data_IF_728646783491
#
_entry.id   IF_728646783491
#
_cell.length_a   1.000
_cell.length_b   1.000
_cell.length_c   1.000
_cell.angle_alpha   90.00
_cell.angle_beta   90.00
_cell.angle_gamma   90.00
#
_symmetry.space_group_name_H-M   'P 1'
#
loop_
_entity.id
_entity.type
_entity.pdbx_description
1 polymer ?
#
# COMPACT_ATOMS: atom_id res chain seq x y z
N UNK A 1 25.34 -9.85 -20.93
CA UNK A 1 24.32 -10.66 -21.09
C UNK A 1 22.86 -10.11 -20.76
N UNK A 2 22.48 -9.44 -21.85
CA UNK A 2 21.02 -8.87 -21.31
C UNK A 2 20.24 -9.15 -21.38
N UNK A 3 19.38 -9.54 -19.70
CA UNK A 3 18.25 -10.73 -19.69
C UNK A 3 17.21 -10.10 -20.18
N UNK A 4 16.70 -10.51 -21.43
CA UNK A 4 15.66 -10.50 -21.91
C UNK A 4 14.38 -10.72 -20.85
N UNK A 5 13.94 -9.07 -21.04
CA UNK A 5 12.53 -9.27 -20.12
C UNK A 5 11.52 -10.69 -20.48
N UNK A 6 11.29 -11.15 -20.06
CA UNK A 6 10.11 -12.05 -20.27
C UNK A 6 8.84 -11.85 -19.99
N UNK A 7 8.07 -10.75 -20.53
CA UNK A 7 6.66 -10.57 -20.12
C UNK A 7 5.49 -11.71 -19.89
N UNK A 8 5.11 -11.21 -18.94
CA UNK A 8 4.19 -12.07 -18.22
C UNK A 8 2.69 -11.64 -18.65
N UNK A 9 2.14 -12.91 -19.55
CA UNK A 9 0.91 -12.66 -20.07
C UNK A 9 -0.40 -12.80 -19.58
N UNK A 10 -1.17 -11.76 -18.72
CA UNK A 10 -1.39 -11.49 -17.34
C UNK A 10 -2.97 -11.90 -17.80
N UNK A 11 -3.52 -12.22 -18.99
CA UNK A 11 -4.69 -12.80 -19.09
C UNK A 11 -4.70 -14.72 -19.14
N UNK A 12 -3.22 -14.97 -19.13
CA UNK A 12 -3.21 -16.40 -18.86
C UNK A 12 -3.64 -16.69 -17.19
N UNK A 13 -4.17 -18.18 -17.05
CA UNK A 13 -3.83 -18.37 -15.68
C UNK A 13 -2.43 -18.80 -15.35
N UNK A 14 -2.74 -18.88 -14.07
CA UNK A 14 -1.26 -18.75 -13.53
C UNK A 14 -0.21 -20.11 -13.71
N UNK A 15 -0.98 -21.68 -14.08
CA UNK A 15 -0.47 -22.06 -14.43
C UNK A 15 0.59 -22.33 -15.30
N UNK A 16 0.40 -21.35 -16.75
CA UNK A 16 1.31 -21.17 -17.50
C UNK A 16 1.91 -19.98 -17.50
N UNK A 17 1.93 -19.34 -16.29
CA UNK A 17 2.84 -18.51 -15.93
C UNK A 17 3.74 -19.02 -15.05
N UNK A 18 3.88 -20.14 -14.57
CA UNK A 18 4.34 -21.38 -13.60
C UNK A 18 6.14 -21.15 -13.39
N UNK A 19 6.96 -21.14 -14.79
CA UNK A 19 8.01 -20.60 -15.07
C UNK A 19 8.77 -19.15 -13.93
N UNK A 20 7.84 -17.58 -14.43
CA UNK A 20 7.83 -16.80 -13.44
C UNK A 20 8.12 -16.77 -12.40
N UNK A 21 6.65 -17.27 -11.58
CA UNK A 21 6.55 -17.46 -10.54
C UNK A 21 8.11 -18.18 -9.37
N UNK A 22 8.16 -19.51 -10.37
CA UNK A 22 9.71 -19.88 -9.92
C UNK A 22 10.81 -18.70 -10.12
N UNK A 23 10.83 -18.65 -10.82
CA UNK A 23 12.22 -17.69 -11.34
C UNK A 23 12.39 -16.10 -10.50
N UNK A 24 10.81 -16.01 -10.23
CA UNK A 24 10.95 -14.84 -9.13
C UNK A 24 11.85 -15.14 -7.41
N UNK A 25 11.57 -16.21 -7.27
CA UNK A 25 12.36 -17.16 -5.70
C UNK A 25 14.00 -16.95 -5.67
N UNK A 26 14.61 -16.81 -7.40
CA UNK A 26 16.27 -17.02 -7.53
C UNK A 26 16.62 -15.48 -7.92
N UNK A 27 15.79 -14.90 -7.77
CA UNK A 27 16.19 -13.35 -7.94
C UNK A 27 17.31 -12.66 -6.90
N UNK A 28 18.06 -11.79 -7.51
CA UNK A 28 18.94 -11.26 -6.69
C UNK A 28 18.34 -11.30 -5.15
N UNK A 29 17.20 -10.45 -4.76
CA UNK A 29 16.26 -10.03 -4.04
C UNK A 29 15.76 -10.90 -2.91
N UNK A 30 15.22 -12.25 -3.51
CA UNK A 30 14.45 -12.79 -2.72
C UNK A 30 14.90 -14.34 -2.52
N UNK A 31 16.05 -14.56 -3.13
CA UNK A 31 17.17 -15.55 -2.77
C UNK A 31 18.06 -15.50 -1.71
N UNK A 32 18.37 -14.08 -1.48
CA UNK A 32 19.73 -14.24 -0.06
C UNK A 32 18.59 -14.07 1.39
N UNK A 33 17.35 -13.20 0.91
CA UNK A 33 16.18 -13.98 2.24
C UNK A 33 15.82 -14.97 2.72
N UNK A 34 15.34 -15.47 1.83
CA UNK A 34 15.61 -17.22 2.22
C UNK A 34 16.70 -17.81 2.79
N UNK A 35 17.59 -17.92 1.73
CA UNK A 35 18.63 -18.39 2.16
C UNK A 35 19.14 -18.22 3.84
N UNK A 36 19.32 -16.46 4.19
CA UNK A 36 19.11 -16.01 5.60
C UNK A 36 18.45 -16.91 6.64
N UNK A 37 17.18 -16.34 6.37
CA UNK A 37 16.08 -16.86 6.75
C UNK A 37 15.94 -18.73 7.59
N UNK A 38 16.43 -19.19 6.46
CA UNK A 38 16.85 -21.06 6.07
C UNK A 38 18.06 -21.20 6.89
N UNK A 39 18.89 -20.24 7.30
CA UNK A 39 20.26 -20.42 7.97
C UNK A 39 19.79 -20.52 9.56
N UNK A 40 18.99 -20.37 10.01
CA UNK A 40 18.96 -20.09 11.35
C UNK A 40 18.84 -21.51 12.20
N UNK A 41 18.59 -22.38 11.30
CA UNK A 41 18.58 -24.21 11.36
C UNK A 41 20.23 -24.28 12.36
N UNK A 42 21.13 -23.70 11.71
CA UNK A 42 22.62 -23.49 12.13
C UNK A 42 22.52 -23.63 13.56
N UNK A 43 21.70 -22.78 14.17
CA UNK A 43 21.84 -22.48 15.25
C UNK A 43 21.34 -24.20 16.65
N UNK A 44 20.91 -25.27 15.88
CA UNK A 44 20.74 -26.12 16.59
C UNK A 44 22.07 -26.92 17.14
N UNK A 45 23.01 -27.45 16.70
CA UNK A 45 24.13 -28.39 17.09
C UNK A 45 24.62 -27.16 18.44
N UNK A 46 24.27 -25.68 18.35
CA UNK A 46 25.04 -24.69 19.24
C UNK A 46 24.36 -24.85 20.42
N UNK A 47 23.15 -24.38 20.26
CA UNK A 47 21.98 -24.45 21.49
C UNK A 47 20.96 -24.15 21.16
N UNK A 48 19.50 -25.35 21.29
CA UNK A 48 18.42 -25.50 21.37
C UNK A 48 17.44 -24.88 21.53
N UNK A 49 17.64 -23.94 22.74
CA UNK A 49 17.10 -23.01 22.83
C UNK A 49 16.92 -21.61 22.48
N UNK A 50 18.32 -21.20 22.17
CA UNK A 50 18.81 -20.27 21.10
C UNK A 50 17.81 -20.36 20.11
N UNK A 51 18.10 -21.69 19.42
CA UNK A 51 17.41 -21.88 18.31
C UNK A 51 15.86 -21.76 18.33
N UNK A 52 15.40 -22.11 19.35
CA UNK A 52 13.91 -21.71 19.55
C UNK A 52 13.20 -20.69 18.92
N UNK A 53 14.16 -19.60 20.40
CA UNK A 53 13.89 -18.41 20.20
C UNK A 53 13.60 -17.78 19.54
N UNK A 54 15.35 -17.76 18.31
CA UNK A 54 15.34 -17.20 17.25
C UNK A 54 14.48 -17.74 15.87
N UNK A 55 14.38 -19.00 16.01
CA UNK A 55 12.93 -19.40 15.06
C UNK A 55 11.60 -18.66 15.37
N UNK A 56 11.20 -18.82 16.32
CA UNK A 56 10.08 -18.31 16.68
C UNK A 56 9.95 -16.41 16.13
N UNK A 57 11.06 -15.56 15.89
CA UNK A 57 11.27 -14.54 15.28
C UNK A 57 11.08 -14.97 13.84
N UNK A 58 11.63 -15.80 13.15
CA UNK A 58 12.13 -16.17 11.46
C UNK A 58 10.45 -16.49 11.36
N UNK A 59 9.89 -17.15 11.68
CA UNK A 59 8.30 -17.48 11.55
C UNK A 59 7.80 -16.32 11.10
N UNK A 60 7.41 -15.75 12.39
CA UNK A 60 6.62 -14.26 12.07
C UNK A 60 7.41 -13.32 10.71
N UNK A 61 8.86 -13.44 10.00
CA UNK A 61 9.24 -12.72 8.98
C UNK A 61 8.87 -13.23 8.22
N UNK A 62 9.03 -14.25 8.10
CA UNK A 62 8.58 -15.22 6.68
C UNK A 62 7.41 -14.55 6.33
N UNK A 63 6.43 -15.30 7.26
CA UNK A 63 5.24 -14.69 7.00
C UNK A 63 4.96 -13.22 6.08
N UNK A 64 5.60 -12.33 6.88
CA UNK A 64 5.29 -11.11 6.90
C UNK A 64 6.36 -10.76 5.30
N UNK A 65 7.00 -10.83 5.26
CA UNK A 65 7.79 -10.95 4.03
C UNK A 65 6.67 -11.84 2.82
N UNK A 66 6.23 -13.10 2.71
CA UNK A 66 5.30 -13.24 1.95
C UNK A 66 3.80 -12.59 1.66
N UNK A 67 3.32 -12.08 2.57
CA UNK A 67 2.59 -11.18 2.77
C UNK A 67 3.01 -9.62 2.07
N UNK A 68 3.67 -9.46 2.07
CA UNK A 68 4.54 -8.04 1.18
C UNK A 68 4.01 -8.84 0.00
N UNK A 69 5.13 -9.53 -0.62
CA UNK A 69 5.25 -10.39 -1.91
C UNK A 69 3.62 -10.32 -2.43
N UNK A 70 2.41 -10.34 -1.36
CA UNK A 70 0.81 -11.15 -2.33
C UNK A 70 0.56 -9.52 -2.54
N UNK A 71 0.25 -8.53 -1.72
CA UNK A 71 0.29 -7.61 -1.38
C UNK A 71 1.13 -6.53 -2.68
N UNK A 72 1.79 -6.88 -2.93
CA UNK A 72 2.83 -6.16 -4.25
C UNK A 72 2.44 -6.74 -5.41
N UNK A 73 1.89 -8.11 -5.31
CA UNK A 73 1.95 -8.39 -6.76
C UNK A 73 0.13 -8.41 -6.74
N UNK A 74 -0.59 -8.18 -6.18
CA UNK A 74 -1.94 -7.84 -5.94
C UNK A 74 -2.01 -6.38 -6.61
N UNK A 75 -1.22 -5.87 -6.81
CA UNK A 75 -0.48 -4.34 -7.16
C UNK A 75 -0.14 -4.51 -8.30
N UNK A 76 0.09 -5.25 -9.06
CA UNK A 76 0.53 -5.39 -10.24
C UNK A 76 2.04 -5.68 -10.40
N UNK A 77 2.87 -5.35 -9.09
CA UNK A 77 4.28 -5.47 -9.73
C UNK A 77 4.83 -6.95 -9.24
N UNK A 78 5.00 -7.46 -10.78
CA UNK A 78 5.27 -8.56 -10.83
C UNK A 78 6.92 -9.00 -10.72
N UNK A 79 7.69 -7.64 -10.65
CA UNK A 79 8.91 -8.31 -10.69
C UNK A 79 9.31 -7.76 -8.99
N UNK A 80 10.40 -8.51 -8.42
CA UNK A 80 10.81 -8.73 -6.75
C UNK A 80 11.42 -6.98 -6.98
N UNK A 81 10.55 -6.49 -5.25
CA UNK A 81 11.41 -5.03 -5.38
C UNK A 81 12.09 -5.28 -3.43
N UNK A 82 13.01 -5.18 -3.25
CA UNK A 82 13.52 -5.88 -1.75
C UNK A 82 13.20 -4.24 -0.85
N UNK A 83 12.82 -2.91 -1.39
CA UNK A 83 12.10 -1.93 -1.03
C UNK A 83 10.50 -2.33 -0.57
N UNK A 84 10.27 -3.41 -0.22
CA UNK A 84 8.63 -3.94 0.23
C UNK A 84 8.72 -3.88 2.10
N UNK A 85 9.61 -3.30 2.79
CA UNK A 85 9.50 -3.32 3.83
C UNK A 85 8.19 -2.75 4.51
N UNK A 86 6.82 -2.04 3.89
CA UNK A 86 6.04 -1.17 4.13
C UNK A 86 4.87 -1.52 3.18
N UNK A 87 4.34 -2.11 2.78
CA UNK A 87 3.36 -2.78 2.29
C UNK A 87 2.19 -2.87 2.81
N UNK A 88 2.95 -3.98 3.71
CA UNK A 88 1.66 -4.55 4.78
C UNK A 88 2.25 -4.23 6.16
N UNK A 89 1.05 -3.62 7.30
CA UNK A 89 1.61 -3.53 8.49
C UNK A 89 2.22 -4.85 9.28
N UNK A 90 3.22 -4.40 10.33
CA UNK A 90 3.12 -5.00 11.09
C UNK A 90 2.81 -5.82 11.85
N UNK A 91 1.26 -5.85 12.08
CA UNK A 91 0.48 -6.26 12.78
C UNK A 91 -0.30 -7.45 12.20
N UNK A 92 -0.17 -7.75 10.64
CA UNK A 92 -0.81 -8.01 9.65
C UNK A 92 -0.06 -9.79 10.46
N UNK A 93 1.07 -10.03 10.99
CA UNK A 93 1.81 -11.44 11.36
C UNK A 93 0.67 -11.69 13.07
N UNK A 94 0.46 -10.84 13.99
CA UNK A 94 -0.38 -10.93 14.83
C UNK A 94 -1.75 -11.86 14.39
N UNK A 95 -2.12 -10.80 13.33
CA UNK A 95 -3.56 -11.74 12.65
C UNK A 95 -3.61 -12.99 11.98
N UNK A 96 -2.35 -12.93 11.30
CA UNK A 96 -1.61 -14.77 10.92
C UNK A 96 -1.68 -15.71 12.33
N UNK A 97 -1.38 -15.36 13.01
CA UNK A 97 -1.04 -15.82 14.21
C UNK A 97 -2.42 -15.66 14.80
N UNK A 98 -3.50 -15.20 14.91
CA UNK A 98 -4.68 -15.18 15.31
C UNK A 98 -5.33 -16.33 14.66
N UNK A 99 -5.25 -16.01 13.25
CA UNK A 99 -6.22 -17.22 12.62
C UNK A 99 -5.64 -18.43 12.40
N UNK A 100 -4.34 -18.69 12.92
CA UNK A 100 -3.36 -20.15 12.80
C UNK A 100 -4.40 -20.17 14.04
N UNK A 101 -4.35 -19.72 15.54
CA UNK A 101 -4.25 -20.03 16.70
C UNK A 101 -5.84 -20.64 16.69
N UNK A 102 -6.77 -19.75 16.32
CA UNK A 102 -7.61 -20.11 16.01
C UNK A 102 -8.23 -21.61 14.76
N UNK A 103 -7.61 -22.02 14.03
CA UNK A 103 -8.35 -22.55 13.63
C UNK A 103 -7.78 -24.13 13.92
N UNK A 104 -6.19 -24.55 14.61
CA UNK A 104 -5.38 -25.05 15.06
C UNK A 104 -5.65 -25.37 16.41
N UNK A 105 -6.96 -24.20 16.98
CA UNK A 105 -7.27 -24.80 18.49
C UNK A 105 -8.67 -25.40 17.79
N UNK A 106 -9.41 -24.94 17.80
CA UNK A 106 -10.39 -25.69 16.76
C UNK A 106 -10.33 -27.20 16.03
N UNK A 107 -9.50 -27.03 15.49
CA UNK A 107 -8.63 -28.77 15.34
C UNK A 107 -8.20 -29.42 16.73
N UNK A 108 -7.62 -28.89 17.29
CA UNK A 108 -7.42 -29.53 18.79
C UNK A 108 -8.68 -30.33 19.67
N UNK A 109 -8.96 -29.34 19.84
CA UNK A 109 -10.75 -29.16 20.30
C UNK A 109 -11.43 -30.25 19.86
N UNK A 110 -11.78 -30.15 18.45
CA UNK A 110 -12.83 -31.27 17.93
C UNK A 110 -11.54 -32.79 18.02
N UNK A 111 -11.04 -32.85 18.07
CA UNK A 111 -10.01 -34.29 18.49
C UNK A 111 -10.18 -34.59 19.61
N UNK A 112 -10.30 -33.85 20.89
CA UNK A 112 -10.32 -33.72 21.90
C UNK A 112 -11.80 -34.53 22.66
N UNK A 113 -13.11 -33.97 21.65
CA UNK A 113 -14.37 -34.30 22.16
C UNK A 113 -14.36 -35.56 20.83
N UNK A 114 -13.54 -36.23 20.99
CA UNK A 114 -13.88 -37.88 20.03
C UNK A 114 -15.16 -37.88 19.34
N UNK A 115 -14.88 -36.39 18.69
CA UNK A 115 -15.64 -36.51 17.65
C UNK A 115 -15.86 -37.72 16.57
N UNK A 116 -16.59 -37.95 15.48
CA UNK A 116 -16.25 -39.05 14.43
C UNK A 116 -15.23 -38.38 13.91
N UNK A 117 -14.39 -39.14 12.83
CA UNK A 117 -13.12 -38.71 12.27
C UNK A 117 -13.68 -38.28 10.54
N UNK A 118 -15.15 -38.19 10.12
CA UNK A 118 -15.71 -37.77 9.05
C UNK A 118 -15.95 -36.38 9.19
N UNK A 119 -16.27 -35.87 10.87
CA UNK A 119 -16.20 -34.23 10.87
C UNK A 119 -15.22 -34.06 11.17
N UNK A 120 -13.75 -34.13 11.46
CA UNK A 120 -12.88 -34.08 11.45
C UNK A 120 -11.85 -33.40 10.28
N UNK A 121 -12.45 -34.78 9.42
CA UNK A 121 -11.80 -34.80 7.78
C UNK A 121 -12.57 -33.74 7.48
N UNK A 122 -13.88 -33.42 7.48
CA UNK A 122 -14.45 -32.61 6.62
C UNK A 122 -14.06 -30.51 7.11
N UNK A 123 -13.74 -30.89 8.55
CA UNK A 123 -13.19 -29.22 9.11
C UNK A 123 -11.63 -29.18 8.18
N UNK A 124 -10.90 -30.15 7.99
CA UNK A 124 -9.74 -29.83 7.37
C UNK A 124 -9.63 -29.49 5.85
N UNK A 125 -10.66 -30.13 4.71
CA UNK A 125 -11.17 -29.76 3.71
C UNK A 125 -11.75 -28.59 3.96
N UNK A 126 -12.62 -28.07 4.65
CA UNK A 126 -12.97 -26.73 4.47
C UNK A 126 -11.94 -25.99 4.63
N UNK A 127 -11.12 -26.11 6.76
CA UNK A 127 -10.48 -24.66 6.35
C UNK A 127 -9.04 -24.94 5.35
N UNK A 128 -8.90 -26.15 4.96
CA UNK A 128 -7.69 -26.03 3.77
C UNK A 128 -8.02 -25.17 2.64
N UNK A 129 -9.26 -25.27 2.35
CA UNK A 129 -9.99 -24.34 1.10
C UNK A 129 -10.26 -22.82 1.78
N UNK A 130 -10.15 -22.15 2.98
CA UNK A 130 -10.92 -21.00 2.96
C UNK A 130 -9.64 -20.53 3.54
N UNK A 131 -8.51 -21.02 3.84
CA UNK A 131 -7.23 -20.37 4.81
C UNK A 131 -6.64 -19.17 3.54
N UNK A 132 -6.77 -19.94 2.13
CA UNK A 132 -5.80 -18.71 0.92
C UNK A 132 -6.63 -17.49 0.97
N UNK A 133 -8.08 -17.68 0.93
CA UNK A 133 -9.34 -16.50 0.86
C UNK A 133 -9.16 -16.15 1.76
N UNK A 134 -9.34 -16.10 3.01
CA UNK A 134 -8.77 -15.63 4.63
C UNK A 134 -7.08 -14.79 4.11
N UNK A 135 -5.99 -15.26 3.90
CA UNK A 135 -5.05 -14.26 3.59
C UNK A 135 -5.06 -13.24 2.26
N UNK A 136 -5.80 -13.63 1.36
CA UNK A 136 -6.09 -13.00 0.19
C UNK A 136 -6.90 -11.76 0.88
N UNK A 137 -8.26 -11.64 1.42
CA UNK A 137 -8.74 -10.48 1.96
C UNK A 137 -7.49 -9.82 3.29
N UNK A 138 -7.33 -10.31 3.91
CA UNK A 138 -6.64 -10.09 5.01
C UNK A 138 -5.19 -9.11 4.83
N UNK A 139 -4.28 -9.67 3.22
CA UNK A 139 -3.43 -8.79 2.48
C UNK A 139 -3.86 -7.43 2.09
N UNK A 140 -5.17 -7.47 1.36
CA UNK A 140 -5.97 -6.72 1.19
C UNK A 140 -6.43 -5.59 2.12
N UNK A 141 -7.38 -6.05 3.56
CA UNK A 141 -8.22 -5.17 3.58
C UNK A 141 -7.27 -4.69 4.89
N UNK A 142 -6.04 -5.70 5.59
CA UNK A 142 -5.87 -5.63 6.80
C UNK A 142 -6.66 -5.94 7.76
N UNK A 143 -7.66 -6.40 7.74
CA UNK A 143 -9.01 -6.71 8.54
C UNK A 143 -9.02 -7.85 8.82
N UNK A 144 -9.39 -8.46 10.46
CA UNK A 144 -9.29 -9.96 10.74
C UNK A 144 -10.78 -10.12 10.57
N UNK A 145 -11.26 -9.00 11.12
CA UNK A 145 -13.03 -9.47 10.92
C UNK A 145 -13.84 -9.10 9.05
N UNK A 146 -13.20 -8.62 8.70
CA UNK A 146 -13.48 -8.72 6.77
C UNK A 146 -13.14 -10.17 6.65
N UNK A 147 -11.49 -10.42 6.83
CA UNK A 147 -10.90 -11.85 5.88
C UNK A 147 -11.83 -13.03 6.86
N UNK A 148 -12.57 -12.86 7.75
CA UNK A 148 -13.33 -14.17 8.66
C UNK A 148 -14.76 -13.98 8.50
N UNK A 149 -15.33 -13.04 7.17
CA UNK A 149 -16.75 -12.59 6.94
C UNK A 149 -16.92 -13.68 5.62
N UNK A 150 -18.07 -14.64 5.91
CA UNK A 150 -18.43 -15.51 5.12
C UNK A 150 -18.84 -14.96 3.89
N UNK A 151 -19.51 -13.79 3.77
CA UNK A 151 -19.93 -12.85 2.60
C UNK A 151 -18.82 -12.22 1.67
N UNK A 152 -17.87 -11.84 2.44
CA UNK A 152 -16.80 -11.42 1.78
C UNK A 152 -15.69 -12.32 1.32
N UNK A 153 -15.65 -13.49 1.91
CA UNK A 153 -14.95 -14.77 1.66
C UNK A 153 -15.31 -15.55 0.10
N UNK A 154 -16.96 -15.91 0.46
CA UNK A 154 -17.68 -16.12 -0.63
C UNK A 154 -17.63 -15.62 -2.17
N UNK A 155 -17.67 -13.73 -1.88
CA UNK A 155 -17.78 -13.11 -3.06
C UNK A 155 -16.27 -13.17 -3.59
N UNK A 156 -15.16 -13.40 -3.20
CA UNK A 156 -13.69 -13.29 -3.54
C UNK A 156 -13.64 -14.58 -4.01
N UNK A 157 -14.28 -16.04 -3.70
CA UNK A 157 -14.40 -17.20 -4.12
C UNK A 157 -14.67 -17.10 -5.34
N UNK A 158 -15.92 -16.86 -5.08
CA UNK A 158 -17.00 -16.70 -6.19
C UNK A 158 -16.44 -15.75 -8.10
N UNK A 159 -16.16 -15.00 -7.46
CA UNK A 159 -15.27 -14.00 -8.20
C UNK A 159 -14.00 -14.94 -9.23
N UNK A 160 -13.45 -15.25 -8.38
CA UNK A 160 -12.04 -15.59 -8.76
C UNK A 160 -12.04 -17.57 -9.18
N UNK A 161 -13.19 -18.14 -9.51
CA UNK A 161 -13.70 -19.43 -8.81
C UNK A 161 -12.66 -20.46 -9.47
N UNK A 162 -12.63 -20.20 -11.11
CA UNK A 162 -11.64 -21.44 -11.73
C UNK A 162 -10.18 -20.79 -11.30
N UNK A 163 -9.70 -19.61 -11.06
CA UNK A 163 -8.34 -19.23 -10.69
C UNK A 163 -8.06 -20.13 -9.29
N UNK A 164 -9.03 -19.64 -8.20
CA UNK A 164 -9.13 -20.08 -6.92
C UNK A 164 -8.84 -21.12 -6.83
N UNK A 165 -9.91 -22.17 -7.53
CA UNK A 165 -9.72 -24.01 -7.48
C UNK A 165 -8.62 -25.07 -7.56
N UNK A 166 -8.06 -23.92 -8.96
CA UNK A 166 -6.52 -24.34 -8.94
C UNK A 166 -5.26 -24.26 -8.51
N UNK A 167 -5.88 -22.77 -7.86
CA UNK A 167 -5.05 -22.53 -6.85
C UNK A 167 -4.94 -23.51 -5.46
N UNK A 168 -5.92 -23.22 -5.16
CA UNK A 168 -6.12 -24.69 -3.92
C UNK A 168 -5.24 -25.47 -4.20
N UNK A 169 -5.57 -26.83 -5.57
CA UNK A 169 -5.45 -27.86 -5.61
C UNK A 169 -3.84 -27.77 -5.69
N UNK A 170 -3.46 -26.99 -6.73
CA UNK A 170 -1.87 -26.44 -6.43
C UNK A 170 -1.02 -26.39 -5.32
N UNK A 171 -2.09 -25.25 -4.01
CA UNK A 171 -1.38 -25.36 -2.87
C UNK A 171 -1.39 -26.87 -2.15
N UNK A 172 -2.33 -27.26 -2.44
CA UNK A 172 -2.29 -28.90 -1.74
C UNK A 172 -1.48 -29.85 -1.92
N UNK A 173 -1.56 -29.68 -3.39
CA UNK A 173 -0.46 -30.70 -4.04
C UNK A 173 1.16 -30.27 -3.98
N UNK A 174 1.12 -29.00 -3.87
CA UNK A 174 3.04 -28.50 -3.40
C UNK A 174 2.88 -28.66 -1.65
N UNK A 175 2.27 -28.70 -0.93
CA UNK A 175 2.38 -29.20 0.29
C UNK A 175 2.37 -31.58 0.46
N UNK A 176 1.65 -31.87 -0.11
CA UNK A 176 2.07 -33.25 -0.40
C UNK A 176 3.22 -33.57 -1.19
N UNK A 177 3.68 -32.84 -2.06
CA UNK A 177 4.84 -33.12 -2.89
C UNK A 177 5.96 -32.88 -1.72
N UNK A 178 5.69 -31.72 -1.20
CA UNK A 178 6.84 -31.60 0.18
C UNK A 178 7.11 -32.38 1.60
N UNK A 179 5.42 -33.37 1.32
CA UNK A 179 5.64 -33.74 2.75
C UNK A 179 5.85 -35.13 2.11
N UNK A 180 5.69 -35.82 1.20
CA UNK A 180 5.52 -37.48 0.73
C UNK A 180 6.69 -37.61 -0.38
N UNK A 181 7.43 -36.45 -0.76
CA UNK A 181 8.04 -36.87 -1.82
C UNK A 181 9.53 -35.96 -1.36
N UNK A 182 9.54 -34.75 -1.12
CA UNK A 182 10.70 -33.87 -0.65
C UNK A 182 11.09 -34.44 0.76
N UNK A 183 10.53 -34.32 2.19
CA UNK A 183 10.65 -34.63 3.41
C UNK A 183 11.38 -36.16 2.91
N UNK A 184 10.62 -37.43 2.46
CA UNK A 184 11.62 -38.44 2.91
C UNK A 184 13.11 -39.05 2.67
N UNK A 185 13.22 -37.63 1.38
CA UNK A 185 14.02 -38.49 0.28
C UNK A 185 15.31 -37.50 0.84
N UNK A 186 15.22 -36.21 0.98
CA UNK A 186 15.93 -34.89 1.11
C UNK A 186 16.69 -35.24 2.64
N UNK A 187 16.38 -36.36 3.60
CA UNK A 187 16.72 -36.02 4.71
C UNK A 187 17.00 -37.76 5.66
N UNK A 188 17.34 -38.64 4.69
CA UNK A 188 17.93 -40.26 5.71
C UNK A 188 19.31 -40.06 5.64
N UNK A 189 20.11 -39.11 5.50
CA UNK A 189 21.89 -38.94 5.49
C UNK A 189 22.22 -37.56 5.96
N UNK A 190 21.59 -36.67 6.12
CA UNK A 190 22.05 -35.08 6.66
C UNK A 190 21.82 -34.99 8.32
N UNK A 191 22.86 -34.35 8.50
CA UNK A 191 22.80 -33.66 9.89
C UNK A 191 21.40 -32.83 9.83
N UNK A 192 21.02 -33.06 11.16
CA UNK A 192 19.98 -32.36 12.13
C UNK A 192 19.62 -30.82 11.20
N UNK A 193 21.01 -30.27 11.65
CA UNK A 193 20.86 -28.95 11.09
C UNK A 193 21.15 -28.43 9.60
N UNK A 194 21.16 -29.37 8.94
CA UNK A 194 21.26 -29.17 7.18
C UNK A 194 19.62 -29.39 6.76
N UNK A 195 19.41 -30.80 7.43
CA UNK A 195 18.41 -31.00 7.04
C UNK A 195 16.79 -29.98 7.27
N UNK A 196 17.36 -29.52 8.39
CA UNK A 196 16.54 -28.48 8.88
C UNK A 196 16.17 -27.41 8.02
N UNK A 197 17.69 -27.03 7.21
CA UNK A 197 18.06 -25.61 6.78
C UNK A 197 17.40 -25.98 5.16
N UNK A 198 17.93 -27.15 4.70
CA UNK A 198 17.42 -27.75 3.13
C UNK A 198 15.41 -27.10 3.16
N UNK A 199 15.26 -28.07 4.37
CA UNK A 199 13.53 -28.12 4.99
C UNK A 199 12.89 -26.99 4.73
N UNK A 200 13.45 -26.11 5.79
CA UNK A 200 12.63 -24.43 5.66
C UNK A 200 12.99 -24.23 4.54
N UNK A 201 14.01 -23.97 3.83
CA UNK A 201 14.43 -23.41 3.01
C UNK A 201 13.28 -23.51 2.12
N UNK A 202 13.02 -25.08 1.56
CA UNK A 202 12.28 -25.32 0.20
C UNK A 202 10.66 -25.23 0.89
N UNK A 203 10.22 -25.00 2.72
CA UNK A 203 9.10 -24.85 2.55
C UNK A 203 8.71 -23.42 2.64
N UNK A 204 9.62 -22.22 2.81
CA UNK A 204 9.88 -21.19 2.53
C UNK A 204 9.52 -20.61 1.07
N UNK A 205 10.35 -21.02 0.32
CA UNK A 205 10.01 -20.93 -1.53
C UNK A 205 9.04 -21.31 -1.49
N UNK A 206 7.86 -22.17 -1.37
CA UNK A 206 6.77 -22.58 -1.68
C UNK A 206 6.14 -21.68 -1.08
N UNK A 207 5.88 -21.39 -0.02
CA UNK A 207 5.20 -20.12 0.93
C UNK A 207 5.05 -19.01 -0.35
N UNK A 208 6.69 -17.98 -0.18
CA UNK A 208 6.37 -17.16 -1.08
C UNK A 208 5.88 -17.33 -2.60
N UNK A 209 6.50 -18.12 -3.06
CA UNK A 209 5.65 -18.72 -4.51
C UNK A 209 4.18 -18.67 -4.13
N UNK A 210 3.26 -19.30 -3.29
CA UNK A 210 2.03 -19.60 -3.22
C UNK A 210 2.02 -18.15 -2.99
N UNK A 211 2.34 -17.36 -2.05
CA UNK A 211 1.52 -16.00 -2.08
C UNK A 211 2.05 -15.35 -2.82
N UNK A 212 3.48 -15.02 -4.07
CA UNK A 212 2.73 -14.42 -4.98
C UNK A 212 1.97 -14.85 -6.39
N UNK A 213 1.77 -15.81 -6.20
CA UNK A 213 0.40 -16.32 -6.74
C UNK A 213 -1.06 -16.13 -6.39
N UNK A 214 -1.22 -15.68 -5.10
CA UNK A 214 -2.25 -15.18 -4.50
C UNK A 214 -2.61 -14.22 -5.11
N UNK A 215 -1.06 -13.16 -4.91
CA UNK A 215 -1.60 -11.51 -5.54
C UNK A 215 -1.85 -11.75 -6.62
N UNK A 216 -1.40 -12.86 -7.41
CA UNK A 216 -1.47 -12.60 -9.12
C UNK A 216 -2.53 -12.66 -9.43
N UNK A 217 -3.45 -13.94 -8.74
CA UNK A 217 -5.14 -14.15 -8.79
C UNK A 217 -5.98 -12.46 -8.50
N UNK A 218 -5.53 -12.39 -7.42
CA UNK A 218 -6.22 -10.96 -6.92
C UNK A 218 -6.10 -10.04 -8.15
N UNK A 219 -4.80 -9.68 -8.87
CA UNK A 219 -4.33 -8.91 -9.85
C UNK A 219 -5.68 -9.04 -11.17
N UNK A 220 -5.47 -10.48 -11.41
CA UNK A 220 -6.54 -10.76 -12.07
C UNK A 220 -7.75 -10.64 -12.45
N UNK A 221 -8.10 -10.56 -11.69
CA UNK A 221 -9.58 -10.20 -10.75
C UNK A 221 -10.39 -9.01 -10.36
N UNK A 222 -8.97 -8.12 -10.33
CA UNK A 222 -9.12 -6.55 -9.46
C UNK A 222 -10.01 -6.01 -9.87
N UNK A 223 -10.53 -5.97 -11.37
CA UNK A 223 -11.73 -5.27 -11.87
C UNK A 223 -13.56 -5.44 -11.05
N UNK A 224 -12.75 -7.35 -10.68
CA UNK A 224 -14.54 -7.67 -10.56
C UNK A 224 -14.56 -8.21 -8.85
N UNK A 225 -13.37 -8.20 -8.55
CA UNK A 225 -13.04 -7.92 -6.94
C UNK A 225 -13.22 -6.25 -6.52
N UNK A 226 -13.84 -6.06 -7.44
CA UNK A 226 -14.54 -4.20 -6.81
C UNK A 226 -15.53 -4.66 -5.59
N UNK A 227 -14.79 -5.09 -4.53
CA UNK A 227 -15.19 -5.39 -3.04
C UNK A 227 -15.83 -3.67 -2.62
N UNK A 228 -17.25 -3.32 -2.65
CA UNK A 228 -18.08 -2.72 -2.14
C UNK A 228 -17.60 -2.78 -1.14
N UNK A 229 -17.37 -1.11 -0.38
CA UNK A 229 -17.27 -0.94 0.88
C UNK A 229 -16.10 -1.53 1.72
N UNK A 230 -14.94 -2.47 1.29
CA UNK A 230 -13.55 -2.71 1.80
C UNK A 230 -12.74 -2.56 1.30
N UNK A 231 -12.31 -1.35 1.23
CA UNK A 231 -10.67 -0.58 1.49
C UNK A 231 -10.05 -1.28 0.60
N UNK A 232 -10.22 -0.99 -0.61
CA UNK A 232 -9.71 -0.29 -1.58
C UNK A 232 -10.02 1.31 -1.25
N UNK A 233 -9.15 1.77 -1.23
CA UNK A 233 -9.35 3.14 -1.82
C UNK A 233 -9.01 2.85 -3.40
N UNK A 234 -10.26 3.31 -3.99
CA UNK A 234 -10.06 3.75 -5.28
C UNK A 234 -9.20 4.29 -6.02
N UNK A 235 -7.58 3.50 -6.47
CA UNK A 235 -7.05 4.44 -7.29
C UNK A 235 -8.12 4.85 -8.42
N UNK A 236 -8.02 6.53 -8.18
CA UNK A 236 -8.91 6.83 -9.30
C UNK A 236 -8.92 6.16 -10.94
N UNK A 237 -9.55 5.87 -11.30
CA UNK A 237 -9.91 5.58 -12.47
C UNK A 237 -9.54 6.93 -13.53
N UNK A 238 -7.99 7.01 -13.70
CA UNK A 238 -7.36 7.11 -15.13
C UNK A 238 -6.71 6.41 -15.82
N UNK A 239 -7.37 5.46 -16.68
CA UNK A 239 -6.87 4.66 -17.94
C UNK A 239 -5.61 4.10 -17.59
N UNK A 240 -5.30 3.23 -17.07
CA UNK A 240 -3.82 2.69 -17.73
C UNK A 240 -4.67 1.51 -18.68
N UNK A 241 -4.70 2.39 -20.03
CA UNK A 241 -4.21 1.52 -21.62
C UNK A 241 -2.87 1.28 -21.12
N UNK A 242 -2.87 -0.10 -21.58
CA UNK A 242 -1.44 -0.89 -21.88
C UNK A 242 -1.36 -0.75 -23.43
N UNK A 243 -0.84 0.70 -24.03
CA UNK A 243 -0.18 1.09 -24.99
C UNK A 243 1.06 0.58 -25.42
N UNK A 244 1.80 -0.32 -25.38
CA UNK A 244 3.07 -0.67 -25.99
C UNK A 244 3.92 0.85 -26.53
N UNK A 245 3.76 1.98 -25.75
CA UNK A 245 5.05 3.29 -25.76
C UNK A 245 5.75 3.01 -26.61
N UNK A 246 6.37 3.57 -27.66
CA UNK A 246 7.73 3.26 -28.15
C UNK A 246 8.64 4.10 -26.65
N UNK A 247 9.60 3.53 -26.39
CA UNK A 247 10.26 3.96 -25.07
C UNK A 247 10.76 5.45 -25.90
N UNK A 248 10.40 6.30 -24.90
CA UNK A 248 10.70 7.82 -24.93
C UNK A 248 11.58 7.80 -24.19
N UNK A 249 13.16 8.51 -25.28
CA UNK A 249 14.29 8.51 -24.12
C UNK A 249 14.22 9.97 -23.79
N UNK A 250 13.44 10.96 -23.85
CA UNK A 250 12.79 12.20 -22.85
C UNK A 250 12.78 11.49 -21.50
N UNK A 251 11.50 10.34 -21.19
CA UNK A 251 10.85 9.75 -20.28
C UNK A 251 11.99 9.03 -19.34
N UNK A 252 12.14 8.61 -20.22
CA UNK A 252 13.59 7.86 -19.47
C UNK A 252 14.82 8.82 -18.75
N UNK A 253 15.26 9.63 -19.17
CA UNK A 253 15.87 10.83 -19.16
C UNK A 253 15.53 11.32 -17.52
N UNK A 254 14.01 11.44 -17.81
CA UNK A 254 13.49 12.21 -16.81
C UNK A 254 13.70 11.63 -15.14
N UNK A 255 13.02 9.83 -15.51
CA UNK A 255 13.28 8.81 -14.74
C UNK A 255 14.86 8.58 -13.95
N UNK A 256 15.81 8.80 -15.26
CA UNK A 256 17.10 8.91 -14.48
C UNK A 256 17.50 10.22 -13.28
N UNK A 257 17.53 11.35 -14.18
CA UNK A 257 17.60 11.99 -13.24
C UNK A 257 16.87 12.38 -11.98
N UNK A 258 15.42 11.79 -11.78
CA UNK A 258 14.56 11.55 -10.63
C UNK A 258 14.99 11.35 -9.32
N UNK A 259 15.88 11.05 -9.01
CA UNK A 259 16.20 10.79 -7.91
C UNK A 259 17.43 11.43 -7.07
N UNK A 260 18.34 12.43 -8.56
CA UNK A 260 19.58 13.14 -8.02
C UNK A 260 18.91 14.32 -7.84
N UNK A 261 18.57 14.66 -9.07
CA UNK A 261 17.67 15.85 -9.05
C UNK A 261 16.41 16.39 -9.71
N UNK A 262 15.35 16.03 -8.52
CA UNK A 262 13.90 16.58 -8.43
C UNK A 262 13.14 17.28 -9.34
N UNK A 263 14.04 18.54 -8.93
CA UNK A 263 13.95 20.18 -9.15
C UNK A 263 13.87 19.48 -10.94
N UNK A 264 14.57 19.26 -11.15
CA UNK A 264 15.02 19.42 -12.47
C UNK A 264 14.00 18.30 -13.73
N UNK A 265 14.26 16.98 -12.95
CA UNK A 265 13.15 15.97 -13.15
C UNK A 265 11.43 17.25 -13.64
N UNK A 266 11.44 17.57 -12.73
CA UNK A 266 10.05 18.10 -12.59
C UNK A 266 9.47 19.49 -13.27
N UNK A 267 10.99 20.21 -13.73
CA UNK A 267 11.08 21.39 -14.95
C UNK A 267 10.74 20.35 -15.92
N UNK A 268 11.41 19.26 -16.83
CA UNK A 268 11.37 18.31 -17.99
C UNK A 268 9.94 18.08 -17.96
N UNK A 269 9.47 17.44 -17.05
CA UNK A 269 8.45 17.10 -17.27
C UNK A 269 6.91 18.25 -17.41
N UNK A 270 6.84 19.67 -16.35
CA UNK A 270 6.41 20.76 -17.27
C UNK A 270 6.28 21.16 -17.78
N UNK A 271 7.52 20.80 -19.04
CA UNK A 271 7.78 21.65 -20.07
C UNK A 271 7.52 20.77 -21.11
N UNK A 272 7.41 19.40 -21.07
CA UNK A 272 6.66 18.50 -22.02
C UNK A 272 5.10 18.74 -22.28
N UNK A 273 4.60 18.56 -20.93
CA UNK A 273 3.13 19.25 -21.02
C UNK A 273 2.69 20.86 -21.34
N UNK A 274 3.57 21.77 -21.22
CA UNK A 274 3.26 22.58 -22.39
C UNK A 274 3.61 22.58 -23.70
N UNK A 275 4.18 21.53 -24.11
CA UNK A 275 4.20 20.73 -25.60
C UNK A 275 3.02 20.15 -25.79
N UNK A 276 2.12 20.01 -24.65
CA UNK A 276 0.75 19.23 -25.05
C UNK A 276 0.63 17.33 -24.71
N UNK A 277 1.97 16.98 -24.14
CA UNK A 277 2.13 16.02 -23.89
C UNK A 277 1.24 15.81 -22.37
N UNK A 278 0.44 14.87 -21.94
CA UNK A 278 -0.40 14.83 -21.14
C UNK A 278 -0.86 13.26 -20.75
N UNK A 279 0.37 12.66 -21.31
CA UNK A 279 0.20 11.21 -21.06
C UNK A 279 0.25 10.76 -19.98
N UNK A 280 -0.64 9.43 -19.52
CA UNK A 280 -0.68 8.99 -17.93
C UNK A 280 0.81 8.73 -17.60
N UNK A 281 1.44 8.39 -18.24
CA UNK A 281 3.16 8.07 -17.81
C UNK A 281 3.35 9.17 -17.52
N UNK A 282 3.62 10.33 -18.33
CA UNK A 282 4.37 12.22 -18.29
C UNK A 282 3.58 12.48 -16.29
N UNK A 283 2.00 12.26 -16.76
CA UNK A 283 1.79 12.29 -15.16
C UNK A 283 2.28 11.82 -14.14
N UNK A 284 2.02 10.08 -14.14
CA UNK A 284 3.24 9.74 -13.17
C UNK A 284 4.86 10.21 -12.61
N UNK A 285 5.29 10.13 -13.47
CA UNK A 285 6.26 11.02 -13.86
C UNK A 285 6.26 12.14 -12.71
N UNK A 286 5.31 13.12 -13.11
CA UNK A 286 4.82 14.67 -12.82
C UNK A 286 4.72 14.31 -10.70
N UNK A 287 3.89 13.39 -10.72
CA UNK A 287 3.14 12.95 -9.37
C UNK A 287 5.04 12.03 -8.67
N UNK A 288 5.68 11.52 -9.38
CA UNK A 288 6.54 11.11 -8.48
C UNK A 288 7.71 12.12 -8.27
N UNK A 289 7.92 12.96 -9.55
CA UNK A 289 9.38 13.84 -9.27
C UNK A 289 8.63 15.02 -8.16
N UNK A 290 7.22 15.37 -8.40
CA UNK A 290 6.98 15.89 -7.03
C UNK A 290 7.03 15.51 -5.62
N UNK A 291 6.39 14.11 -5.19
CA UNK A 291 6.85 13.51 -4.37
C UNK A 291 8.00 13.87 -3.94
N UNK A 292 9.40 13.59 -4.77
CA UNK A 292 10.51 12.88 -4.57
C UNK A 292 11.11 14.71 -4.03
N UNK A 293 10.81 15.70 -5.02
CA UNK A 293 10.89 16.85 -4.13
C UNK A 293 10.33 17.26 -2.51
N UNK A 294 9.37 16.57 -2.44
CA UNK A 294 8.23 16.96 -1.21
C UNK A 294 9.37 16.47 -0.08
N UNK A 295 10.08 15.38 -0.36
CA UNK A 295 10.51 14.66 0.51
C UNK A 295 12.40 14.58 0.58
N UNK A 296 12.57 15.87 -0.06
CA UNK A 296 13.80 15.58 -0.53
C UNK A 296 15.04 16.19 1.11
N UNK A 297 16.00 15.70 1.67
CA UNK A 297 16.35 16.01 3.14
C UNK A 297 15.62 17.73 3.62
N UNK A 298 16.46 18.19 2.38
CA UNK A 298 16.41 19.69 3.23
C UNK A 298 14.57 20.49 3.28
N UNK A 299 13.62 19.79 2.66
CA UNK A 299 12.55 19.89 3.01
C UNK A 299 12.12 19.23 4.44
N UNK A 300 12.14 18.09 4.54
CA UNK A 300 11.88 17.69 6.47
C UNK A 300 13.11 18.45 6.97
N UNK A 301 14.12 18.57 6.88
CA UNK A 301 14.67 19.52 8.03
C UNK A 301 14.45 21.20 7.82
N UNK A 302 13.56 21.50 7.07
CA UNK A 302 12.67 22.89 7.27
C UNK A 302 11.74 22.36 7.50
N UNK A 303 10.63 21.44 7.44
CA UNK A 303 9.80 21.17 7.84
C UNK A 303 9.89 21.23 9.66
N UNK A 304 10.90 20.44 10.28
CA UNK A 304 10.80 20.19 11.56
C UNK A 304 11.41 21.52 11.98
N UNK A 305 11.59 22.48 11.85
CA UNK A 305 12.40 23.43 12.19
C UNK A 305 11.18 24.42 12.23
N UNK A 306 10.15 24.31 11.17
CA UNK A 306 8.93 25.35 11.34
C UNK A 306 8.20 24.84 12.64
N UNK A 307 7.86 23.68 12.82
CA UNK A 307 7.46 23.15 13.63
C UNK A 307 7.62 23.21 14.96
N UNK A 308 8.88 22.89 15.10
CA UNK A 308 9.96 23.56 16.37
C UNK A 308 9.71 24.87 16.81
N UNK A 309 9.56 25.86 15.71
CA UNK A 309 9.31 27.40 15.89
C UNK A 309 8.01 27.55 16.42
N UNK A 310 7.00 26.92 15.51
CA UNK A 310 5.66 27.08 16.29
C UNK A 310 5.27 26.84 17.76
N UNK A 311 6.04 25.17 17.84
CA UNK A 311 6.17 25.22 19.35
C UNK A 311 6.89 25.83 20.86
N UNK A 312 7.98 26.62 20.10
CA UNK A 312 8.53 27.89 20.69
C UNK A 312 7.46 28.79 20.90
N UNK A 313 6.07 29.03 20.29
CA UNK A 313 5.26 30.49 20.76
C UNK A 313 5.85 30.88 19.24
N UNK A 314 6.90 30.82 18.15
CA UNK A 314 7.48 32.01 17.41
C UNK A 314 6.59 31.90 16.02
N UNK A 315 5.30 31.86 16.34
CA UNK A 315 4.71 31.51 14.92
C UNK A 315 4.98 32.99 13.72
N UNK A 316 5.18 33.94 14.41
CA UNK A 316 5.31 35.13 13.33
C UNK A 316 6.51 34.90 12.34
N UNK A 317 7.39 34.37 13.16
CA UNK A 317 9.21 33.96 12.38
C UNK A 317 8.92 32.91 11.52
N UNK A 318 7.78 31.89 12.00
CA UNK A 318 7.70 29.96 10.94
C UNK A 318 7.00 30.94 10.15
N UNK A 319 5.63 31.51 10.27
CA UNK A 319 5.21 32.25 9.01
C UNK A 319 5.99 32.62 8.03
N UNK A 320 7.14 33.77 8.46
CA UNK A 320 7.96 34.50 7.60
C UNK A 320 9.16 34.01 7.02
N UNK A 321 9.41 32.61 7.71
CA UNK A 321 10.35 31.72 7.13
C UNK A 321 9.22 31.32 6.15
N UNK A 322 8.28 30.00 6.39
CA UNK A 322 7.68 29.78 4.95
C UNK A 322 7.27 30.41 4.02
N UNK A 323 6.84 31.26 4.22
CA UNK A 323 6.58 32.97 2.91
C UNK A 323 7.78 33.39 1.92
N UNK A 324 8.71 33.60 2.76
CA UNK A 324 10.58 33.74 1.95
C UNK A 324 10.49 32.09 1.43
N UNK A 325 9.96 31.42 1.60
CA UNK A 325 10.17 29.73 0.47
C UNK A 325 9.44 29.59 -0.12
N UNK A 326 7.97 29.86 0.10
CA UNK A 326 7.26 30.00 -0.96
C UNK A 326 7.03 31.49 -2.12
N UNK A 327 7.85 32.34 -2.24
CA UNK A 327 7.82 33.49 -2.39
C UNK A 327 9.51 33.21 -3.66
N UNK A 328 10.24 31.47 -2.82
CA UNK A 328 10.82 31.39 -4.33
C UNK A 328 10.77 30.43 -4.93
N UNK A 329 9.16 30.36 -5.22
CA UNK A 329 8.48 28.77 -6.19
C UNK A 329 8.73 27.40 -5.07
N UNK A 330 9.40 27.04 -3.89
CA UNK A 330 9.76 26.41 -3.58
C UNK A 330 8.22 25.86 -2.39
N UNK A 331 8.02 24.78 -2.55
CA UNK A 331 6.57 24.28 -1.87
C UNK A 331 7.19 24.05 -0.92
N UNK A 332 5.80 24.18 0.42
CA UNK A 332 5.99 23.70 1.55
C UNK A 332 5.10 22.90 1.86
N UNK A 333 6.27 21.70 2.62
CA UNK A 333 5.63 20.65 3.33
C UNK A 333 5.97 20.64 4.51
N UNK A 334 4.74 20.92 5.05
CA UNK A 334 4.21 20.88 6.72
C UNK A 334 4.38 19.14 7.60
N UNK A 335 5.75 19.19 8.79
CA UNK A 335 5.77 18.16 9.52
C UNK A 335 4.53 17.65 10.05
N UNK A 336 3.79 18.29 10.50
CA UNK A 336 2.57 18.24 11.50
C UNK A 336 1.06 19.13 10.90
N UNK A 337 0.08 18.24 10.37
CA UNK A 337 -1.25 19.36 9.93
C UNK A 337 -1.48 19.98 10.39
N UNK A 338 -1.43 19.78 11.95
CA UNK A 338 -2.04 20.86 12.90
C UNK A 338 -0.88 22.27 12.69
N UNK A 339 0.15 22.40 12.30
CA UNK A 339 0.77 23.74 11.67
C UNK A 339 -0.05 24.46 10.41
N UNK A 340 -0.27 23.53 9.73
CA UNK A 340 -0.82 24.57 8.35
C UNK A 340 -2.04 25.31 8.90
N UNK A 341 -2.62 25.26 10.53
CA UNK A 341 -4.23 25.51 10.72
C UNK A 341 -3.33 27.27 11.41
N UNK A 342 -3.05 26.89 12.05
CA UNK A 342 -1.86 28.02 12.58
C UNK A 342 -1.08 29.12 11.96
N UNK A 343 -0.62 28.99 10.96
CA UNK A 343 -0.01 29.32 9.55
C UNK A 343 -1.26 30.28 8.80
N UNK A 344 -2.46 29.33 8.56
CA UNK A 344 -3.46 29.97 7.76
C UNK A 344 -3.88 31.17 8.48
N UNK A 345 -4.23 30.89 9.74
CA UNK A 345 -5.17 32.14 10.57
C UNK A 345 -3.58 32.79 10.92
N UNK A 346 -2.50 32.50 11.28
CA UNK A 346 -1.78 34.00 10.90
C UNK A 346 -1.50 35.00 9.88
N UNK A 347 -1.89 34.04 8.48
CA UNK A 347 -1.28 34.67 7.13
C UNK A 347 -2.77 35.51 6.84
N UNK A 348 -3.88 35.18 7.28
CA UNK A 348 -5.13 35.95 7.37
C UNK A 348 -5.13 37.62 8.25
N UNK A 349 -4.32 37.20 9.39
CA UNK A 349 -4.41 38.42 10.71
C UNK A 349 -3.37 39.40 9.88
N UNK A 350 -2.18 39.10 9.00
CA UNK A 350 -1.67 39.86 8.49
C UNK A 350 -1.92 40.34 6.83
N UNK A 351 -3.00 39.94 6.68
CA UNK A 351 -3.48 40.46 5.27
C UNK A 351 -2.54 39.33 4.19
N UNK A 352 -1.82 38.32 4.23
CA UNK A 352 -1.17 37.86 3.31
C UNK A 352 -2.01 36.60 2.44
N UNK A 353 -3.58 36.62 2.67
CA UNK A 353 -4.61 35.83 1.56
C UNK A 353 -3.78 34.89 0.68
N UNK A 354 -2.98 35.40 -0.07
CA UNK A 354 -2.16 35.48 -1.24
C UNK A 354 -1.23 33.96 -0.99
N UNK A 355 -0.81 33.53 0.24
CA UNK A 355 -0.15 32.26 0.37
C UNK A 355 -1.29 30.96 1.33
N UNK A 356 -2.55 31.11 1.23
CA UNK A 356 -3.09 30.23 1.56
C UNK A 356 -3.35 29.09 0.62
N UNK A 357 -4.01 29.51 -0.51
CA UNK A 357 -4.18 28.78 -1.73
C UNK A 357 -2.93 27.10 -1.71
N UNK A 358 -1.55 28.24 -1.09
CA UNK A 358 -0.14 26.97 -1.59
C UNK A 358 0.13 26.30 -0.40
N UNK A 359 -0.46 27.09 1.20
CA UNK A 359 -0.40 26.49 2.71
C UNK A 359 -1.48 25.20 2.52
N UNK A 360 -2.72 25.37 1.33
CA UNK A 360 -3.74 24.06 1.55
C UNK A 360 -3.25 23.09 -0.34
N UNK A 361 -2.23 23.73 -0.66
CA UNK A 361 -2.32 22.49 -1.27
C UNK A 361 -1.82 21.02 -1.06
N UNK A 362 -2.70 20.32 -1.45
CA UNK A 362 -3.06 18.96 -1.63
C UNK A 362 -3.44 18.50 0.02
N UNK A 363 -3.69 19.63 0.89
CA UNK A 363 -4.05 19.12 2.20
C UNK A 363 -4.86 18.12 2.45
N UNK A 364 -6.25 18.19 1.71
CA UNK A 364 -7.23 17.06 2.01
C UNK A 364 -6.50 15.73 1.38
N UNK A 365 -5.55 15.49 0.62
CA UNK A 365 -5.09 14.43 0.20
C UNK A 365 -4.10 13.51 0.66
N UNK A 366 -3.03 14.58 1.16
CA UNK A 366 -2.29 14.02 2.27
C UNK A 366 -2.68 13.98 3.41
N UNK A 367 -3.84 14.22 4.16
CA UNK A 367 -4.66 14.04 5.60
C UNK A 367 -5.82 14.02 5.47
N UNK A 368 -6.59 12.63 4.67
CA UNK A 368 -7.98 12.30 4.67
C UNK A 368 -9.29 12.49 5.73
N UNK A 369 -8.23 12.45 6.80
CA UNK A 369 -9.74 12.56 8.11
C UNK A 369 -9.12 13.28 8.88
N UNK A 370 -8.61 14.87 8.68
CA UNK A 370 -7.72 15.87 9.85
C UNK A 370 -9.40 16.58 9.99
N UNK A 371 -9.36 16.89 11.30
CA UNK A 371 -10.34 17.52 11.94
C UNK A 371 -10.17 19.08 11.07
N UNK A 372 -9.35 19.56 10.82
CA UNK A 372 -8.77 20.67 10.19
C UNK A 372 -9.13 21.02 8.80
N UNK A 373 -9.59 19.84 8.47
CA UNK A 373 -9.81 19.97 6.48
C UNK A 373 -11.68 21.18 6.39
N UNK A 374 -12.79 20.80 7.09
CA UNK A 374 -13.46 22.06 6.96
C UNK A 374 -13.38 23.09 7.49
N UNK A 375 -12.75 23.46 8.53
CA UNK A 375 -12.42 25.15 8.39
C UNK A 375 -11.12 25.50 7.89
N UNK A 376 -10.25 25.22 7.54
CA UNK A 376 -9.10 25.58 6.41
C UNK A 376 -9.83 25.76 5.32
N UNK A 377 -10.25 24.66 4.14
CA UNK A 377 -11.17 25.23 3.22
C UNK A 377 -12.31 25.89 3.06
N UNK A 378 -13.11 25.85 4.37
CA UNK A 378 -13.75 27.09 4.71
C UNK A 378 -13.54 28.49 4.76
N UNK A 379 -12.23 28.36 5.12
CA UNK A 379 -11.16 29.83 5.11
C UNK A 379 -11.00 30.26 3.60
N UNK A 380 -10.65 29.14 3.20
CA UNK A 380 -10.28 29.49 1.30
C UNK A 380 -11.37 29.84 0.88
N UNK A 381 -12.61 28.94 1.23
CA UNK A 381 -13.82 29.37 0.42
C UNK A 381 -14.11 31.37 0.72
N UNK A 382 -13.73 31.61 2.23
CA UNK A 382 -14.46 32.96 2.17
C UNK A 382 -13.36 33.67 1.64
N UNK A 383 -11.77 33.26 0.91
CA UNK A 383 -11.04 34.06 0.65
C UNK A 383 -11.32 34.55 -0.87
N UNK A 384 -11.84 33.35 -1.71
CA UNK A 384 -11.82 32.69 -2.80
C UNK A 384 -13.31 33.73 -3.89
N UNK A 385 -14.27 34.13 -2.49
CA UNK A 385 -15.63 35.15 -2.60
C UNK A 385 -14.58 36.26 -2.47
N UNK A 386 -14.38 36.92 -2.24
CA UNK A 386 -13.28 38.15 -1.97
C UNK A 386 -13.23 38.81 -3.61
N UNK A 387 -12.57 37.87 -3.97
CA UNK A 387 -12.19 38.05 -5.45
C UNK A 387 -13.24 37.91 -6.65
N UNK A 388 -13.96 38.98 -7.31
CA UNK A 388 -15.02 38.57 -7.68
C UNK A 388 -15.04 37.14 -8.98
N UNK A 389 -14.05 37.29 -9.61
CA UNK A 389 -13.69 36.15 -10.61
C UNK A 389 -13.55 34.94 -10.08
N UNK A 390 -13.57 34.74 -8.65
CA UNK A 390 -13.63 33.41 -8.09
C UNK A 390 -14.50 33.14 -7.56
N UNK A 391 -15.29 33.72 -7.45
CA UNK A 391 -16.82 33.12 -7.10
C UNK A 391 -17.91 32.41 -6.64
N UNK A 392 -17.52 31.57 -7.79
CA UNK A 392 -18.04 30.79 -8.52
C UNK A 392 -17.63 29.21 -8.24
N UNK A 393 -16.21 29.27 -8.14
CA UNK A 393 -15.17 28.69 -7.44
C UNK A 393 -15.61 28.28 -5.83
N UNK A 394 -15.64 29.45 -4.95
CA UNK A 394 -15.88 29.58 -3.63
C UNK A 394 -17.20 29.00 -3.50
N UNK A 395 -18.22 29.08 -4.59
CA UNK A 395 -19.47 28.68 -4.23
C UNK A 395 -19.38 27.14 -3.91
N UNK A 396 -18.46 26.39 -5.26
CA UNK A 396 -18.43 25.11 -5.81
C UNK A 396 -17.98 24.64 -4.85
N UNK A 397 -16.37 24.90 -3.54
CA UNK A 397 -16.13 24.40 -2.67
C UNK A 397 -16.67 24.65 -1.42
N UNK A 398 -17.83 25.63 -1.05
CA UNK A 398 -18.77 24.91 0.40
C UNK A 398 -19.64 24.36 -0.17
N UNK A 399 -20.23 23.66 -1.33
CA UNK A 399 -20.94 23.06 -1.69
C UNK A 399 -20.62 21.27 -1.23
N UNK A 400 -18.93 21.54 -2.07
CA UNK A 400 -18.44 20.40 -2.11
C UNK A 400 -18.05 19.79 -0.24
N UNK A 401 -17.92 20.69 0.51
CA UNK A 401 -17.63 21.20 2.04
C UNK A 401 -18.96 20.41 2.63
N UNK A 402 -20.45 20.89 2.19
CA UNK A 402 -21.80 20.45 2.74
C UNK A 402 -21.51 18.54 2.42
N UNK A 403 -21.69 18.45 1.14
CA UNK A 403 -21.51 17.61 0.47
C UNK A 403 -20.76 16.40 1.08
N UNK A 404 -19.47 16.46 1.45
CA UNK A 404 -18.78 15.59 1.97
C UNK A 404 -18.40 15.23 3.84
N UNK A 405 -18.85 16.53 4.15
CA UNK A 405 -18.39 16.19 5.58
C UNK A 405 -20.05 16.87 6.30
N UNK A 406 -21.06 16.24 6.25
CA UNK A 406 -22.48 16.60 6.80
C UNK A 406 -22.20 16.64 8.17
N UNK A 407 -21.52 16.12 8.98
CA UNK A 407 -21.52 15.73 10.53
C UNK A 407 -19.84 16.99 10.94
N UNK A 408 -19.80 17.25 10.40
CA UNK A 408 -18.65 18.37 11.32
C UNK A 408 -19.17 19.45 12.14
N UNK A 409 -18.13 19.90 12.98
CA UNK A 409 -18.71 20.91 14.02
C UNK A 409 -18.75 22.03 13.31
N UNK A 410 -17.82 22.49 12.28
CA UNK A 410 -18.24 23.99 11.12
C UNK A 410 -19.14 24.07 10.26
N UNK A 411 -20.09 22.72 10.21
CA UNK A 411 -20.61 22.64 8.81
C UNK A 411 -22.29 23.54 9.08
N UNK A 412 -22.35 23.62 10.18
CA UNK A 412 -23.55 24.70 10.38
C UNK A 412 -23.46 26.22 9.90
N UNK A 413 -22.33 26.56 9.77
CA UNK A 413 -21.96 28.21 9.35
C UNK A 413 -21.33 27.87 8.10
N UNK A 414 -20.91 26.87 7.36
CA UNK A 414 -20.70 26.77 6.03
C UNK A 414 -21.62 26.71 5.24
N UNK A 415 -22.93 25.76 5.76
CA UNK A 415 -24.26 26.04 5.48
C UNK A 415 -25.19 27.20 5.34
N UNK A 416 -24.66 27.88 6.01
CA UNK A 416 -25.03 29.62 6.20
C UNK A 416 -24.26 30.50 5.33
N UNK A 417 -23.42 30.17 5.06
CA UNK A 417 -22.56 30.72 4.27
C UNK A 417 -22.93 30.98 2.67
N UNK A 418 -22.61 29.51 2.18
CA UNK A 418 -23.97 28.90 1.44
C UNK A 418 -25.10 29.97 0.84
N UNK A 419 -25.74 29.74 1.76
CA UNK A 419 -27.18 30.44 1.55
C UNK A 419 -26.78 31.88 1.17
N UNK A 420 -25.83 32.68 1.97
CA UNK A 420 -25.44 34.01 1.93
C UNK A 420 -25.38 34.13 0.29
N UNK A 421 -24.05 32.93 -0.50
CA UNK A 421 -24.12 33.34 -1.85
C UNK A 421 -24.76 33.22 -2.85
N UNK A 422 -25.96 31.77 -2.57
CA UNK A 422 -26.88 31.81 -3.23
C UNK A 422 -27.29 32.76 -3.50
N UNK A 423 -28.52 33.52 -2.30
CA UNK A 423 -29.51 34.59 -2.76
C UNK A 423 -28.74 35.54 -2.83
N UNK A 424 -27.19 35.94 -3.14
CA UNK A 424 -26.69 37.39 -4.04
C UNK A 424 -26.32 36.99 -5.38
N UNK A 425 -26.29 35.60 -5.54
CA UNK A 425 -26.45 35.37 -7.37
C UNK A 425 -27.35 34.96 -7.94
N UNK A 426 -28.26 35.30 -6.89
CA UNK A 426 -29.90 35.42 -7.45
C UNK A 426 -30.19 36.65 -7.58
N UNK A 427 -29.79 38.14 -7.58
CA UNK A 427 -30.05 38.92 -7.71
C UNK A 427 -28.89 39.37 -8.64
#
# INVERSE_FOLDING_TARGET
MEAKSTVIDTRKLFLFNLHHFVKYLFTGEVLPVLLLLSSVFILIPINILFFIFINLITIPMVYKFAFDVLADTARGNMAPTVRQNYLVSNVIVIKVAIVALLTEGLHFWLLSQKVESSYVMAYIVFSTFLIPAIYMILALTNSLLAALNPMILFKLIKTALISYALFVGFWVLSQLVYEFVLNPFLFHYLPSFIDGMVSSFVKYALLILNFHIMGYIIFQNRNEIDLEGIGFDRVDDDQIIIEVDPINPVYERIKNIMDDAPQQALSMVLELQKEGDHSAELQQLYHRALKRKLYSPNNVEFAKMIHDRITKKQLKRAYDDVVERLGADKDYVEEKPEDIRLLIEHAIEVNKKQYIPHLLKDFHLKYPYHADIVPNYFSLAKILYDDRNSRDKSRELLQSLVAKYPRDKYIAEVKAWLQGVDLIAKK
#
